data_IF_783088300921
#
_entry.id   IF_783088300921
#
_cell.length_a   1.000
_cell.length_b   1.000
_cell.length_c   1.000
_cell.angle_alpha   90.00
_cell.angle_beta   90.00
_cell.angle_gamma   90.00
#
_symmetry.space_group_name_H-M   'P 1'
#
loop_
_entity.id
_entity.type
_entity.pdbx_description
1 polymer ?
#
# COMPACT_ATOMS: atom_id res chain seq x y z
N UNK A 1 -16.84 2.41 12.16
CA UNK A 1 -15.89 2.03 11.21
C UNK A 1 -14.54 1.54 11.07
N UNK A 2 -14.02 0.71 10.47
CA UNK A 2 -12.88 0.31 11.11
C UNK A 2 -11.73 1.12 10.29
N UNK A 3 -10.35 0.96 10.63
CA UNK A 3 -9.30 1.99 10.30
C UNK A 3 -8.29 1.16 8.94
N UNK A 4 -9.00 1.54 7.75
CA UNK A 4 -8.43 1.00 6.46
C UNK A 4 -6.61 0.47 6.67
N UNK A 5 -6.70 -0.34 6.35
CA UNK A 5 -4.99 -0.83 5.72
C UNK A 5 -4.44 0.38 5.15
N UNK A 6 -2.68 0.57 5.60
CA UNK A 6 -2.21 1.53 4.38
C UNK A 6 -2.41 0.70 2.67
N UNK A 7 -2.49 -0.81 2.61
CA UNK A 7 -2.39 -1.70 1.29
C UNK A 7 -4.03 -1.25 0.91
N UNK A 8 -4.73 -1.40 1.47
CA UNK A 8 -6.25 -1.28 0.83
C UNK A 8 -6.31 0.24 0.89
N UNK A 9 -6.06 1.48 1.31
CA UNK A 9 -5.97 3.04 0.96
C UNK A 9 -5.13 2.83 -0.55
N UNK A 10 -4.06 2.34 -0.79
CA UNK A 10 -3.58 2.42 -2.29
C UNK A 10 -4.25 1.87 -2.88
N UNK A 11 -5.04 0.57 -2.76
CA UNK A 11 -5.48 0.00 -3.94
C UNK A 11 -7.10 1.00 -4.17
N UNK A 12 -7.34 1.49 -3.29
CA UNK A 12 -8.27 2.53 -3.26
C UNK A 12 -8.20 3.52 -4.39
N UNK A 13 -7.03 4.35 -3.96
CA UNK A 13 -6.72 5.27 -4.68
C UNK A 13 -5.95 5.02 -6.19
N UNK A 14 -5.52 3.58 -6.32
CA UNK A 14 -5.27 2.96 -7.66
C UNK A 14 -6.35 2.46 -8.90
N UNK A 15 -7.67 2.84 -7.87
CA UNK A 15 -9.03 1.94 -8.88
C UNK A 15 -9.16 3.67 -9.88
N UNK A 16 -9.23 3.27 -11.04
CA UNK A 16 -10.15 3.99 -11.88
C UNK A 16 -11.47 3.83 -11.38
N UNK A 17 -11.87 5.73 -11.10
CA UNK A 17 -13.09 5.99 -10.73
C UNK A 17 -14.19 5.57 -11.92
N UNK A 18 -14.13 5.85 -13.53
CA UNK A 18 -15.12 5.37 -14.30
C UNK A 18 -15.41 4.13 -14.82
N UNK A 19 -14.41 3.51 -14.51
CA UNK A 19 -14.55 1.96 -14.95
C UNK A 19 -14.46 0.86 -14.01
N UNK A 20 -14.06 1.06 -12.28
CA UNK A 20 -14.25 0.10 -11.36
C UNK A 20 -12.83 -0.40 -11.73
N UNK A 21 -11.67 -0.44 -12.09
CA UNK A 21 -10.57 -1.34 -12.05
C UNK A 21 -9.29 -0.89 -11.96
N UNK A 22 -8.57 -1.76 -11.19
CA UNK A 22 -7.43 -1.31 -11.44
C UNK A 22 -6.77 -0.03 -12.35
N UNK A 23 -6.05 0.67 -12.18
CA UNK A 23 -5.64 1.63 -13.23
C UNK A 23 -4.61 0.96 -13.63
N UNK A 24 -3.86 0.99 -15.01
CA UNK A 24 -2.37 0.22 -15.48
C UNK A 24 -1.13 1.56 -14.79
N UNK A 25 -1.67 2.67 -14.61
CA UNK A 25 -0.49 3.33 -13.71
C UNK A 25 -0.05 2.65 -12.65
N UNK A 26 -1.06 1.81 -12.24
CA UNK A 26 -1.17 1.75 -10.13
C UNK A 26 -0.08 0.47 -10.51
N UNK A 27 1.06 0.73 -9.87
CA UNK A 27 2.22 0.09 -9.70
C UNK A 27 1.72 -1.18 -8.54
N UNK A 28 1.08 -2.39 -8.78
CA UNK A 28 0.73 -3.41 -7.15
C UNK A 28 2.40 -3.58 -6.55
N UNK A 29 3.42 -3.47 -6.70
CA UNK A 29 4.78 -3.86 -6.14
C UNK A 29 4.37 -2.91 -4.55
N UNK A 30 3.90 -1.80 -4.69
CA UNK A 30 3.45 -0.82 -3.57
C UNK A 30 2.90 -1.82 -1.84
N UNK A 31 1.60 -2.28 -2.44
CA UNK A 31 0.92 -3.38 -1.80
C UNK A 31 1.36 -4.17 -0.71
N UNK A 32 2.54 -4.93 -0.98
CA UNK A 32 3.39 -6.58 0.01
C UNK A 32 4.18 -4.94 1.23
N UNK A 33 4.90 -4.06 0.38
CA UNK A 33 5.28 -3.29 1.19
C UNK A 33 4.44 -2.44 1.90
N UNK A 34 3.42 -2.02 1.81
CA UNK A 34 2.56 -1.66 2.30
C UNK A 34 1.72 -2.35 3.76
N UNK A 35 1.73 -3.68 3.36
CA UNK A 35 1.27 -4.48 4.10
C UNK A 35 2.27 -4.60 5.46
N UNK A 36 3.60 -4.66 4.98
CA UNK A 36 4.77 -4.98 6.40
C UNK A 36 4.90 -3.87 7.22
N UNK A 37 4.16 -2.83 6.93
CA UNK A 37 4.21 -1.49 7.31
C UNK A 37 2.46 -1.79 8.31
N UNK A 38 2.11 -2.45 7.82
CA UNK A 38 -0.04 -2.21 8.90
C UNK A 38 0.87 -3.73 9.70
N UNK A 39 1.47 -4.38 9.42
CA UNK A 39 2.39 -5.37 10.21
C UNK A 39 2.28 -4.84 11.79
N UNK A 40 3.81 -3.64 11.07
CA UNK A 40 4.36 -2.99 12.26
C UNK A 40 3.65 -2.24 12.97
N UNK A 41 2.73 -0.99 12.07
CA UNK A 41 1.55 -0.73 13.07
C UNK A 41 0.73 -1.21 13.64
N UNK A 42 0.16 -2.38 13.28
CA UNK A 42 -0.38 -3.09 14.39
C UNK A 42 0.72 -4.32 15.65
N UNK A 43 1.86 -3.82 15.36
CA UNK A 43 2.63 -4.36 16.85
C UNK A 43 2.63 -5.91 16.57
N UNK A 44 2.35 -6.59 15.66
CA UNK A 44 2.83 -7.95 14.87
C UNK A 44 4.12 -7.83 14.41
N UNK A 45 4.61 -7.05 13.84
CA UNK A 45 6.34 -6.56 13.72
C UNK A 45 6.79 -5.76 14.57
N UNK A 46 8.34 -5.88 14.80
CA UNK A 46 8.72 -5.09 15.07
C UNK A 46 10.04 -4.52 14.36
N UNK A 47 10.16 -3.45 13.73
CA UNK A 47 11.18 -2.13 12.85
C UNK A 47 12.69 -1.98 13.97
N UNK A 48 13.24 -2.75 13.82
CA UNK A 48 14.35 -2.95 14.10
C UNK A 48 15.55 -2.14 12.98
N UNK A 49 16.14 -1.09 13.82
CA UNK A 49 16.56 0.18 12.86
C UNK A 49 18.05 -0.44 12.64
N UNK A 50 18.54 -0.46 11.68
CA UNK A 50 20.09 -0.61 11.28
C UNK A 50 20.96 -1.74 11.75
N UNK A 51 20.41 -2.42 13.06
CA UNK A 51 21.26 -3.09 13.28
C UNK A 51 21.39 -4.65 13.00
N UNK A 52 21.08 -4.57 12.05
CA UNK A 52 20.68 -6.22 11.12
C UNK A 52 22.06 -6.91 10.57
N UNK A 53 22.18 -7.83 10.28
CA UNK A 53 23.73 -8.17 9.90
C UNK A 53 24.32 -7.47 8.49
N UNK A 54 23.55 -7.13 7.57
CA UNK A 54 23.71 -6.68 6.55
C UNK A 54 23.72 -4.91 6.89
N UNK A 55 23.53 -4.23 7.76
CA UNK A 55 23.24 -2.51 8.25
C UNK A 55 22.13 -1.97 7.61
N UNK A 56 20.77 -2.81 7.18
CA UNK A 56 19.66 -2.65 6.62
C UNK A 56 18.89 -2.66 8.02
N UNK A 57 17.48 -1.60 7.70
CA UNK A 57 16.12 -1.99 8.56
C UNK A 57 16.02 -3.61 8.63
N UNK A 58 15.68 -3.71 9.70
CA UNK A 58 15.12 -5.40 9.81
C UNK A 58 13.71 -5.69 10.65
N UNK A 59 12.54 -6.34 10.42
CA UNK A 59 11.47 -6.68 11.21
C UNK A 59 11.64 -7.62 11.37
N UNK A 60 11.26 -7.68 12.75
CA UNK A 60 11.42 -9.18 13.91
C UNK A 60 10.06 -9.18 14.14
N UNK A 61 9.40 -10.74 14.62
CA UNK A 61 8.28 -10.65 14.68
C UNK A 61 8.04 -11.02 16.45
N UNK A 62 6.68 -10.09 16.65
CA UNK A 62 6.73 -9.45 17.97
C UNK A 62 5.64 -10.64 18.88
N UNK A 63 5.03 -11.52 18.21
CA UNK A 63 4.23 -12.56 19.27
C UNK A 63 3.35 -11.91 19.01
N UNK A 64 2.37 -10.91 18.19
CA UNK A 64 1.19 -10.20 18.17
C UNK A 64 0.69 -10.73 17.53
N UNK A 65 -0.91 -11.52 17.43
CA UNK A 65 -1.71 -11.97 16.69
C UNK A 65 -2.46 -10.63 16.11
N UNK A 66 -2.32 -10.10 14.47
CA UNK A 66 -3.19 -9.21 14.20
C UNK A 66 -4.83 -9.69 14.37
N UNK A 67 -5.57 -8.72 14.88
CA UNK A 67 -7.00 -9.38 14.52
C UNK A 67 -7.36 -9.04 13.33
N UNK A 68 -7.33 -8.46 12.29
CA UNK A 68 -7.43 -8.48 11.03
C UNK A 68 -7.09 -9.46 10.01
N UNK A 69 -8.16 -10.13 9.25
CA UNK A 69 -7.66 -11.38 7.99
C UNK A 69 -6.82 -10.97 7.51
N UNK A 70 -6.24 -9.91 6.73
CA UNK A 70 -5.50 -9.97 5.59
C UNK A 70 -3.91 -9.45 6.31
N UNK A 71 -3.42 -9.18 8.05
CA UNK A 71 -2.67 -8.81 8.32
C UNK A 71 -2.12 -9.87 9.31
N UNK A 72 -3.16 -10.69 9.48
CA UNK A 72 -3.18 -11.98 10.08
C UNK A 72 -2.59 -13.27 8.98
N UNK A 73 -2.96 -13.52 7.48
CA UNK A 73 -2.64 -13.85 6.65
C UNK A 73 -0.82 -13.46 5.93
N UNK A 74 -1.04 -12.15 6.22
CA UNK A 74 0.71 -11.93 5.52
C UNK A 74 1.86 -12.50 6.37
N UNK A 75 1.32 -12.23 8.07
CA UNK A 75 2.11 -12.56 9.25
C UNK A 75 2.35 -14.04 8.70
N UNK A 76 1.39 -14.95 8.98
CA UNK A 76 1.54 -16.33 8.75
C UNK A 76 2.65 -16.41 7.69
N UNK A 77 2.87 -15.90 6.53
CA UNK A 77 3.48 -15.86 5.26
C UNK A 77 4.45 -15.86 5.30
N UNK A 78 4.67 -14.41 6.23
CA UNK A 78 6.23 -13.92 6.36
C UNK A 78 7.14 -14.96 7.58
N UNK A 79 6.20 -15.31 8.34
CA UNK A 79 6.37 -16.04 9.61
C UNK A 79 6.68 -17.63 9.14
N UNK A 80 6.76 -18.28 8.08
CA UNK A 80 6.56 -19.86 7.78
C UNK A 80 5.36 -20.62 8.80
N UNK A 81 4.13 -19.95 8.72
CA UNK A 81 3.03 -20.25 9.47
C UNK A 81 3.21 -20.36 10.95
N UNK A 82 3.72 -18.96 11.45
CA UNK A 82 3.99 -18.17 12.24
C UNK A 82 4.68 -19.27 13.63
N UNK A 83 5.73 -19.46 12.92
CA UNK A 83 6.69 -20.55 13.73
C UNK A 83 8.25 -20.04 13.36
N UNK A 84 8.67 -18.85 12.57
CA UNK A 84 9.99 -17.92 11.97
C UNK A 84 9.78 -17.11 13.20
N UNK A 85 10.61 -16.94 14.00
CA UNK A 85 11.04 -15.58 15.00
C UNK A 85 12.10 -14.64 14.86
N UNK A 86 12.87 -14.98 13.60
CA UNK A 86 13.98 -14.49 12.75
C UNK A 86 13.67 -13.00 12.78
N UNK A 87 14.88 -12.57 12.59
CA UNK A 87 14.86 -10.85 12.38
C UNK A 87 14.75 -11.19 10.50
N UNK A 88 14.30 -10.25 10.30
CA UNK A 88 14.15 -10.31 8.31
C UNK A 88 14.51 -8.61 7.76
N UNK A 89 15.03 -8.64 7.01
CA UNK A 89 15.41 -7.32 6.21
C UNK A 89 13.95 -7.01 5.51
N UNK A 90 13.62 -5.70 6.06
CA UNK A 90 11.82 -5.40 5.58
C UNK A 90 12.00 -5.38 3.91
N UNK A 91 12.76 -5.17 3.09
CA UNK A 91 13.17 -5.32 1.48
C UNK A 91 12.77 -7.01 1.49
N UNK A 92 13.30 -7.77 1.85
CA UNK A 92 13.02 -9.57 1.39
C UNK A 92 12.14 -9.95 1.88
N UNK A 93 11.03 -9.40 3.51
CA UNK A 93 9.94 -9.50 3.84
C UNK A 93 8.74 -9.06 2.92
N UNK A 94 9.23 -7.90 2.27
CA UNK A 94 8.19 -7.04 0.92
C UNK A 94 8.38 -8.47 -0.10
N UNK A 95 9.28 -8.65 -0.27
CA UNK A 95 9.50 -9.31 -1.82
C UNK A 95 8.99 -10.48 -1.78
N UNK A 96 9.16 -11.36 0.15
CA UNK A 96 8.40 -12.37 -0.50
C UNK A 96 6.77 -12.61 -0.25
N UNK A 97 6.28 -11.06 0.84
CA UNK A 97 4.84 -11.05 0.57
C UNK A 97 4.52 -10.89 -1.04
N UNK A 98 5.20 -10.09 -2.16
CA UNK A 98 5.12 -9.87 -3.20
C UNK A 98 4.63 -11.19 -3.94
N UNK A 99 4.74 -12.58 -3.53
CA UNK A 99 4.58 -13.86 -4.06
C UNK A 99 3.34 -14.44 -3.47
N UNK A 100 2.75 -13.50 -2.66
CA UNK A 100 1.68 -14.31 -2.18
C UNK A 100 0.50 -13.88 -2.22
N UNK A 101 -0.91 -14.89 -2.44
CA UNK A 101 -2.26 -13.84 -2.40
C UNK A 101 -2.51 -12.78 -1.08
N UNK A 102 -1.94 -13.06 -0.26
CA UNK A 102 -2.02 -11.27 0.72
C UNK A 102 -1.17 -10.51 0.30
N UNK A 103 -0.14 -10.35 -0.17
CA UNK A 103 0.56 -8.84 -0.51
C UNK A 103 0.23 -9.05 -2.21
N UNK A 104 -0.67 -9.44 -2.34
CA UNK A 104 -1.02 -9.21 -4.17
C UNK A 104 -2.15 -8.70 -3.93
N UNK A 105 -2.91 -7.37 -5.05
CA UNK A 105 -3.87 -6.67 -5.09
C UNK A 105 -5.17 -7.48 -4.96
N UNK A 106 -5.29 -8.79 -5.23
CA UNK A 106 -6.41 -9.81 -4.56
C UNK A 106 -6.64 -9.78 -3.36
N UNK A 107 -5.53 -9.74 -2.36
CA UNK A 107 -5.70 -9.84 -1.00
C UNK A 107 -6.51 -8.60 -0.49
N UNK A 108 -5.87 -7.11 -0.76
CA UNK A 108 -6.59 -6.17 -0.58
C UNK A 108 -7.94 -6.08 -0.89
N UNK A 109 -8.39 -6.31 -2.17
CA UNK A 109 -10.11 -6.46 -3.01
C UNK A 109 -10.61 -7.69 -2.19
N UNK A 110 -10.25 -8.39 -1.64
CA UNK A 110 -11.08 -9.65 -0.97
C UNK A 110 -11.63 -9.21 0.44
N UNK A 111 -10.94 -8.21 0.74
CA UNK A 111 -10.92 -7.70 2.12
C UNK A 111 -11.87 -6.54 1.97
N UNK A 112 -11.90 -5.45 1.08
CA UNK A 112 -12.49 -4.71 0.88
C UNK A 112 -13.84 -4.78 0.32
N UNK A 113 -14.02 -6.36 -0.19
CA UNK A 113 -15.06 -6.72 -0.79
C UNK A 113 -15.77 -7.49 0.40
N UNK A 114 -15.17 -7.76 1.51
CA UNK A 114 -15.39 -8.33 2.90
C UNK A 114 -16.63 -7.80 4.00
N UNK A 115 -15.69 -5.95 3.25
CA UNK A 115 -16.03 -4.73 4.62
C UNK A 115 -16.94 -3.96 3.65
N UNK A 116 -17.42 -4.36 3.11
CA UNK A 116 -18.67 -3.87 1.64
C UNK A 116 -18.44 -2.64 0.90
N UNK A 117 -17.39 -2.03 1.25
CA UNK A 117 -16.76 -1.23 0.50
C UNK A 117 -16.36 -1.29 -1.01
N UNK A 118 -16.40 -2.30 -1.61
CA UNK A 118 -16.27 -2.78 -3.44
C UNK A 118 -17.51 -3.93 -2.97
N UNK A 119 -17.92 -3.98 -4.29
CA UNK A 119 -18.08 -5.13 -4.99
C UNK A 119 -17.69 -5.71 -5.78
N UNK A 120 -17.41 -6.97 -5.95
CA UNK A 120 -16.46 -7.85 -6.56
C UNK A 120 -17.21 -8.51 -8.17
N UNK A 121 -17.37 -8.12 -9.21
CA UNK A 121 -18.30 -8.58 -10.58
C UNK A 121 -17.62 -9.24 -11.12
N UNK A 122 -17.64 -11.07 -11.27
CA UNK A 122 -16.84 -11.43 -12.21
C UNK A 122 -17.46 -11.47 -13.77
N UNK A 123 -16.76 -10.92 -14.92
CA UNK A 123 -17.56 -11.29 -16.26
C UNK A 123 -16.29 -11.97 -17.60
N UNK A 124 -16.99 -12.30 -18.52
CA UNK A 124 -16.19 -12.73 -19.43
C UNK A 124 -16.20 -11.95 -20.62
N UNK A 125 -15.12 -11.11 -20.80
CA UNK A 125 -14.31 -10.80 -21.91
C UNK A 125 -14.09 -11.81 -23.02
N UNK A 126 -14.99 -11.92 -23.99
CA UNK A 126 -14.89 -12.35 -25.18
C UNK A 126 -15.01 -14.04 -24.85
N UNK A 127 -15.68 -14.32 -24.26
CA UNK A 127 -16.31 -15.44 -23.54
C UNK A 127 -14.99 -16.09 -23.06
N UNK A 128 -13.39 -15.68 -23.14
CA UNK A 128 -13.16 -16.63 -22.50
C UNK A 128 -11.77 -16.00 -21.78
N UNK A 129 -11.47 -14.56 -21.48
CA UNK A 129 -10.90 -13.77 -20.05
C UNK A 129 -12.07 -13.56 -19.21
N UNK A 130 -11.86 -14.24 -17.85
CA UNK A 130 -12.42 -13.93 -16.71
C UNK A 130 -11.67 -12.22 -16.80
N UNK A 131 -12.58 -11.79 -16.08
CA UNK A 131 -12.44 -10.00 -15.37
C UNK A 131 -13.13 -9.87 -14.47
N UNK A 132 -12.48 -9.44 -13.30
CA UNK A 132 -13.09 -8.48 -12.40
C UNK A 132 -13.26 -7.05 -12.75
N UNK A 133 -14.91 -6.54 -12.48
CA UNK A 133 -15.09 -6.01 -11.94
C UNK A 133 -15.22 -4.83 -10.64
N UNK A 134 -14.58 -3.88 -9.72
CA UNK A 134 -14.50 -3.42 -8.97
C UNK A 134 -15.89 -2.30 -8.97
N UNK A 135 -16.87 -2.60 -8.03
CA UNK A 135 -17.74 -1.26 -7.62
C UNK A 135 -17.92 -1.17 -6.91
N UNK A 136 -17.36 0.84 -6.68
CA UNK A 136 -17.62 0.87 -4.95
C UNK A 136 -19.42 0.83 -4.30
N UNK A 137 -19.30 0.20 -3.41
CA UNK A 137 -20.73 0.07 -2.80
C UNK A 137 -21.07 1.27 -1.80
N UNK A 138 -19.19 1.44 -0.89
CA UNK A 138 -19.52 2.67 0.04
C UNK A 138 -18.22 3.46 -0.64
N UNK A 139 -18.59 5.03 -1.18
CA UNK A 139 -17.31 5.50 -1.63
C UNK A 139 -17.27 6.71 -0.18
N UNK A 140 -17.58 6.46 0.74
CA UNK A 140 -17.07 7.64 2.16
C UNK A 140 -15.51 7.05 1.97
N UNK A 141 -15.52 5.94 2.62
CA UNK A 141 -13.91 5.57 2.58
C UNK A 141 -12.75 6.41 1.73
N UNK A 142 -13.42 5.92 0.54
CA UNK A 142 -12.62 6.63 -1.05
C UNK A 142 -12.72 7.90 -1.07
N UNK A 143 -13.12 8.60 -0.71
CA UNK A 143 -13.78 9.94 -0.29
C UNK A 143 -13.34 10.74 0.36
N UNK A 144 -12.92 10.42 2.04
CA UNK A 144 -12.69 11.35 2.91
C UNK A 144 -10.94 10.65 3.15
N UNK A 145 -10.24 9.76 2.25
CA UNK A 145 -9.01 9.44 1.92
C UNK A 145 -8.49 10.15 1.05
N UNK A 146 -9.13 10.79 -0.19
CA UNK A 146 -8.30 11.64 -1.21
C UNK A 146 -8.87 13.08 -0.61
N UNK A 147 -9.63 14.16 0.12
CA UNK A 147 -10.42 14.86 1.08
C UNK A 147 -8.86 15.42 2.02
N UNK A 148 -8.78 13.57 2.53
CA UNK A 148 -7.22 14.10 4.07
C UNK A 148 -5.91 14.20 2.70
N UNK A 149 -5.88 13.40 1.97
CA UNK A 149 -4.69 13.45 1.03
C UNK A 149 -4.68 15.06 0.37
N UNK A 150 -5.89 15.06 -0.47
CA UNK A 150 -6.03 16.98 -1.11
C UNK A 150 -4.97 18.15 -0.10
N UNK A 151 -5.77 17.73 1.17
CA UNK A 151 -5.32 19.10 1.96
C UNK A 151 -3.77 19.03 2.57
N UNK A 152 -3.25 17.64 2.87
CA UNK A 152 -1.97 17.69 2.83
C UNK A 152 -0.81 17.71 1.52
N UNK A 153 -1.44 17.78 0.69
CA UNK A 153 -0.69 18.74 -0.74
C UNK A 153 -0.92 19.75 -1.05
N UNK A 154 -2.05 20.57 0.05
CA UNK A 154 -1.99 22.04 -0.56
C UNK A 154 -1.15 22.88 0.71
N UNK A 155 -1.20 22.52 2.04
CA UNK A 155 -0.87 22.68 3.12
C UNK A 155 0.80 23.28 3.11
N UNK A 156 1.67 23.53 4.03
CA UNK A 156 3.01 23.80 4.07
C UNK A 156 3.62 22.60 4.80
N UNK A 157 2.83 21.96 5.81
CA UNK A 157 3.44 21.33 6.63
C UNK A 157 3.87 19.90 6.04
N UNK A 158 4.53 19.03 6.08
CA UNK A 158 5.68 17.66 5.44
C UNK A 158 4.31 17.20 6.33
N UNK A 159 3.77 15.94 5.66
CA UNK A 159 2.89 14.64 6.16
C UNK A 159 3.97 14.03 6.69
N UNK A 160 3.55 13.67 8.31
CA UNK A 160 4.55 12.62 9.39
C UNK A 160 3.64 11.48 9.06
N UNK A 161 4.08 10.44 9.60
CA UNK A 161 4.04 9.34 10.06
C UNK A 161 3.17 7.95 8.37
N UNK A 162 2.06 7.80 8.60
CA UNK A 162 1.10 7.01 8.01
C UNK A 162 0.47 7.72 6.23
N UNK A 163 0.00 9.09 6.62
CA UNK A 163 -0.22 9.69 5.56
C UNK A 163 1.36 10.50 5.02
N UNK A 164 2.39 10.61 5.27
CA UNK A 164 3.28 11.17 4.71
C UNK A 164 4.06 9.84 3.87
N UNK A 165 4.14 8.44 4.40
CA UNK A 165 4.28 7.33 3.36
C UNK A 165 3.33 7.01 2.70
N UNK A 166 2.49 7.17 2.66
CA UNK A 166 1.58 6.84 2.01
C UNK A 166 1.49 8.32 0.35
N UNK A 167 2.01 9.38 0.98
CA UNK A 167 2.13 10.00 -0.04
C UNK A 167 3.10 9.94 -0.96
N UNK A 168 4.49 9.65 0.03
CA UNK A 168 6.02 9.27 -0.45
C UNK A 168 5.62 7.88 -1.51
N UNK A 169 4.93 7.29 -1.34
CA UNK A 169 4.16 5.51 -2.21
C UNK A 169 3.55 6.12 -3.32
N UNK A 170 2.88 7.47 -3.30
CA UNK A 170 2.04 7.84 -4.64
C UNK A 170 2.76 8.70 -5.46
N UNK A 171 3.77 9.76 -5.15
CA UNK A 171 4.66 10.29 -5.34
C UNK A 171 5.31 8.82 -6.55
N UNK A 172 5.70 8.22 -5.77
CA UNK A 172 7.05 7.17 -6.70
C UNK A 172 6.49 6.01 -7.69
N UNK A 173 4.89 6.23 -7.90
CA UNK A 173 3.83 5.81 -8.35
C UNK A 173 3.01 6.54 -9.45
N UNK A 174 3.23 8.29 -9.87
CA UNK A 174 2.99 9.39 -10.25
C UNK A 174 1.04 8.99 -10.25
N UNK A 175 0.54 8.68 -8.84
CA UNK A 175 -0.81 8.80 -8.73
C UNK A 175 -0.87 9.97 -7.74
N UNK A 176 -0.08 10.46 -7.44
CA UNK A 176 -0.56 11.86 -6.11
C UNK A 176 -1.58 13.05 -6.72
N UNK A 177 -1.20 12.89 -8.09
CA UNK A 177 -2.52 13.82 -8.91
C UNK A 177 -3.64 13.65 -9.06
N UNK A 178 -4.05 12.66 -8.98
CA UNK A 178 -5.44 11.58 -8.87
C UNK A 178 -5.95 11.23 -7.72
N UNK A 179 -5.26 11.99 -6.97
CA UNK A 179 -5.72 12.56 -5.37
C UNK A 179 -6.93 13.28 -5.26
N UNK A 180 -6.14 14.60 -6.41
CA UNK A 180 -7.28 15.82 -6.49
C UNK A 180 -8.73 15.43 -7.08
N UNK A 181 -9.34 16.39 -6.87
CA UNK A 181 -10.59 16.51 -7.66
C UNK A 181 -10.18 16.38 -9.33
N UNK A 182 -11.08 15.67 -9.96
CA UNK A 182 -10.77 15.50 -11.60
C UNK A 182 -11.07 17.05 -12.69
N UNK A 183 -11.94 17.79 -11.39
CA UNK A 183 -12.50 19.56 -12.09
C UNK A 183 -11.20 20.31 -11.57
N UNK A 184 -9.85 19.88 -10.92
CA UNK A 184 -8.84 20.85 -11.05
C UNK A 184 -7.82 21.50 -12.04
N UNK A 185 -7.62 22.25 -11.96
CA UNK A 185 -6.93 22.82 -12.75
C UNK A 185 -5.67 22.33 -13.11
N UNK A 186 -4.96 22.07 -14.69
CA UNK A 186 -3.59 21.55 -14.40
C UNK A 186 -2.45 22.40 -13.80
N UNK A 187 -2.34 23.40 -13.49
CA UNK A 187 -1.54 24.00 -12.78
C UNK A 187 -1.51 23.52 -11.26
N UNK A 188 -2.92 23.16 -10.61
CA UNK A 188 -2.65 22.99 -9.24
C UNK A 188 -2.25 21.52 -9.10
N UNK A 189 -2.65 20.84 -10.27
CA UNK A 189 -2.74 19.50 -10.80
C UNK A 189 -0.73 18.98 -10.64
N UNK A 190 -0.20 20.27 -10.97
CA UNK A 190 0.97 19.92 -10.82
C UNK A 190 2.15 20.33 -9.89
N UNK A 191 1.59 21.56 -9.17
CA UNK A 191 1.90 21.57 -7.62
C UNK A 191 1.96 20.67 -6.42
N UNK A 192 0.83 20.14 -6.66
CA UNK A 192 0.07 18.72 -6.12
C UNK A 192 1.61 17.38 -6.18
N UNK A 193 1.40 17.53 -7.91
CA UNK A 193 2.33 16.19 -7.87
C UNK A 193 3.95 16.68 -7.73
N UNK A 194 4.06 17.66 -7.91
CA UNK A 194 5.49 18.16 -7.35
C UNK A 194 5.64 18.44 -6.03
N UNK A 195 4.36 18.76 -5.24
CA UNK A 195 5.03 18.41 -3.60
C UNK A 195 5.10 16.96 -2.86
N UNK A 196 4.20 15.88 -3.99
CA UNK A 196 4.07 14.41 -3.52
C UNK A 196 5.52 14.19 -4.03
N UNK A 197 6.62 14.70 -5.15
CA UNK A 197 7.68 14.08 -5.16
C UNK A 197 8.66 14.51 -4.06
N UNK A 198 8.54 16.08 -3.55
CA UNK A 198 9.49 16.43 -2.63
C UNK A 198 8.91 15.28 -1.39
N UNK A 199 8.19 15.24 -0.66
CA UNK A 199 7.57 14.21 -0.11
C UNK A 199 8.31 12.69 0.23
N UNK A 200 8.17 12.62 -1.64
CA UNK A 200 9.43 11.09 -1.41
C UNK A 200 10.45 11.10 -1.42
N UNK A 201 11.05 12.21 -2.03
CA UNK A 201 12.52 12.67 -1.77
C UNK A 201 12.55 12.65 -0.12
N UNK A 202 12.34 13.53 0.57
CA UNK A 202 12.49 13.21 1.84
C UNK A 202 12.49 12.16 2.64
N UNK A 203 11.54 11.29 2.31
CA UNK A 203 11.11 10.20 2.55
C UNK A 203 12.72 8.92 1.92
N UNK A 204 13.40 9.14 1.41
CA UNK A 204 14.28 8.49 0.53
C UNK A 204 15.06 7.37 1.21
N UNK A 205 15.19 7.84 2.86
CA UNK A 205 15.53 7.01 4.01
C UNK A 205 14.89 5.94 4.57
N UNK A 206 13.24 5.87 4.24
CA UNK A 206 12.78 5.63 4.84
C UNK A 206 12.26 3.91 4.61
N UNK A 207 12.83 2.96 5.90
CA UNK A 207 12.83 1.79 4.89
C UNK A 207 11.81 1.00 4.49
N UNK A 208 10.54 1.36 4.19
CA UNK A 208 9.22 1.39 3.54
C UNK A 208 9.62 1.45 1.92
N UNK A 209 10.15 3.27 1.77
CA UNK A 209 10.49 3.29 0.61
C UNK A 209 11.65 2.57 -0.09
N UNK A 210 12.67 2.59 0.64
CA UNK A 210 13.51 1.74 -0.22
C UNK A 210 13.42 0.10 -0.39
N UNK A 211 12.47 -0.56 0.60
CA UNK A 211 11.84 -1.52 0.28
C UNK A 211 11.06 -1.88 -1.34
N UNK A 212 10.26 -0.94 -1.28
CA UNK A 212 9.76 -0.64 -2.41
C UNK A 212 10.65 -0.42 -3.64
N UNK A 213 11.72 0.47 -3.62
CA UNK A 213 12.64 -0.07 -4.90
C UNK A 213 13.29 -1.22 -4.73
N UNK A 214 14.13 -2.09 -4.00
CA UNK A 214 14.10 -3.45 -3.85
C UNK A 214 13.41 -4.30 -4.36
N UNK A 215 11.59 -4.10 -4.25
CA UNK A 215 11.14 -5.19 -4.60
C UNK A 215 10.42 -5.23 -5.96
N UNK A 216 11.01 -3.60 -6.62
CA UNK A 216 10.30 -2.98 -8.25
C UNK A 216 11.58 -3.35 -8.72
N UNK A 217 12.83 -3.30 -8.35
CA UNK A 217 13.75 -4.16 -9.19
C UNK A 217 14.30 -5.45 -9.24
N UNK A 218 13.26 -6.32 -8.25
CA UNK A 218 13.58 -7.81 -8.22
C UNK A 218 14.59 -8.02 -7.51
N UNK A 219 14.90 -6.98 -6.81
CA UNK A 219 16.26 -7.33 -5.73
C UNK A 219 15.76 -8.05 -4.46
N UNK A 220 15.45 -9.76 -4.64
CA UNK A 220 15.40 -10.43 -3.34
C UNK A 220 16.99 -10.88 -2.43
N UNK A 221 17.28 -9.90 -1.51
CA UNK A 221 18.29 -10.52 -0.80
C UNK A 221 18.25 -11.98 -0.49
N UNK A 222 19.18 -12.90 -0.93
CA UNK A 222 19.20 -14.20 -0.73
C UNK A 222 19.70 -14.68 0.44
#
# INVERSE_FOLDING_TARGET
MRTLLLAEELLLLGLDRSTGRIGDRFDGRVLPVALVRDLVDAGALHLDGGDGPDGGDTVTPSGGEPDHPALAAALAAVTRDGTDTGSHAVAATAAHLARTPAGSAGGAVGQLVADGVLAAQEYRRFGLFRRVLLTEQDPEPARALRTRLASLLVTETAPGGHDGLLLALLGLTDLAGDVLPPEIDAETRGVAQHRAALVAEGAARDPFVRAYFAVRSGWAGN
#
